data_IF_426463633420
#
_entry.id   IF_426463633420
#
_cell.length_a   1.000
_cell.length_b   1.000
_cell.length_c   1.000
_cell.angle_alpha   90.00
_cell.angle_beta   90.00
_cell.angle_gamma   90.00
#
_symmetry.space_group_name_H-M   'P 1'
#
loop_
_entity.id
_entity.type
_entity.pdbx_description
1 polymer ?
#
# COMPACT_ATOMS: atom_id res chain seq x y z
N UNK A 1 -27.08 16.75 13.85
CA UNK A 1 -25.14 17.19 13.23
C UNK A 1 -25.32 16.95 12.06
N UNK A 2 -24.20 18.05 11.50
CA UNK A 2 -24.03 18.00 9.91
C UNK A 2 -22.75 17.36 9.97
N UNK A 3 -22.36 16.30 9.47
CA UNK A 3 -21.25 16.13 9.28
C UNK A 3 -20.32 16.73 8.30
N UNK A 4 -20.80 17.11 6.90
CA UNK A 4 -20.28 18.05 5.83
C UNK A 4 -19.43 19.33 6.94
N UNK A 5 -20.26 19.72 8.07
CA UNK A 5 -20.14 21.16 8.68
C UNK A 5 -18.85 20.94 9.26
N UNK A 6 -18.69 19.48 10.23
CA UNK A 6 -18.06 19.60 11.05
C UNK A 6 -16.01 18.86 10.69
N UNK A 7 -16.67 17.87 8.77
CA UNK A 7 -15.54 18.02 7.88
C UNK A 7 -14.48 19.49 7.64
N UNK A 8 -15.58 20.81 7.02
CA UNK A 8 -15.05 21.64 6.67
C UNK A 8 -14.45 22.52 8.01
N UNK A 9 -15.03 22.18 8.98
CA UNK A 9 -14.44 22.97 10.33
C UNK A 9 -12.91 22.29 10.96
N UNK A 10 -12.87 21.01 10.57
CA UNK A 10 -11.95 20.17 11.03
C UNK A 10 -10.79 20.38 9.85
N UNK A 11 -11.05 20.92 8.54
CA UNK A 11 -9.83 20.23 7.49
C UNK A 11 -9.51 22.08 7.57
N UNK A 12 -10.13 23.22 7.93
CA UNK A 12 -9.24 24.29 8.11
C UNK A 12 -9.11 25.13 6.75
N UNK A 13 -10.18 24.57 5.65
CA UNK A 13 -9.81 25.52 4.50
C UNK A 13 -10.78 25.72 3.78
N UNK A 14 -10.83 26.77 3.52
CA UNK A 14 -11.73 28.04 2.48
C UNK A 14 -11.92 27.13 1.11
N UNK A 15 -10.90 26.63 0.93
CA UNK A 15 -11.06 26.16 -0.43
C UNK A 15 -11.60 24.82 -0.38
N UNK A 16 -12.70 24.29 -0.35
CA UNK A 16 -13.49 22.92 -0.63
C UNK A 16 -12.89 21.66 -0.37
N UNK A 17 -12.94 21.23 0.89
CA UNK A 17 -12.92 19.77 1.13
C UNK A 17 -13.75 19.21 0.27
N UNK A 18 -12.89 18.10 -1.24
CA UNK A 18 -13.52 16.93 -1.88
C UNK A 18 -13.28 16.35 -1.59
N UNK A 19 -14.17 15.08 -0.57
CA UNK A 19 -14.40 14.24 -0.08
C UNK A 19 -14.80 12.84 -1.42
N UNK A 20 -13.56 12.08 -1.44
CA UNK A 20 -13.99 11.03 -2.76
C UNK A 20 -14.10 9.64 -1.59
N UNK A 21 -15.21 8.88 -2.04
CA UNK A 21 -15.30 7.29 -1.66
C UNK A 21 -14.59 6.38 -2.23
N UNK A 22 -14.28 5.71 -1.22
CA UNK A 22 -12.79 4.74 -2.20
C UNK A 22 -13.21 3.69 -0.98
N UNK A 23 -12.80 2.58 -1.83
CA UNK A 23 -12.96 1.16 -1.90
C UNK A 23 -12.42 0.52 -0.60
N UNK A 24 -11.88 0.73 0.00
CA UNK A 24 -11.13 0.06 1.27
C UNK A 24 -10.83 1.26 2.01
N UNK A 25 -11.01 1.15 4.07
CA UNK A 25 -10.53 1.99 4.96
C UNK A 25 -9.14 1.96 4.85
N UNK A 26 -8.80 3.40 5.56
CA UNK A 26 -7.12 3.15 6.18
C UNK A 26 -6.92 2.24 7.16
N UNK A 27 -8.06 1.89 8.06
CA UNK A 27 -7.21 0.90 9.36
C UNK A 27 -7.46 -0.31 8.25
N UNK A 28 -7.99 -1.12 7.86
CA UNK A 28 -7.73 -1.99 6.96
C UNK A 28 -6.83 -2.27 6.10
N UNK A 29 -6.39 -1.20 4.96
CA UNK A 29 -5.13 -1.22 4.36
C UNK A 29 -3.81 -1.12 5.36
N UNK A 30 -4.15 -0.59 6.38
CA UNK A 30 -2.69 -0.77 8.11
C UNK A 30 -3.09 -2.15 8.71
N UNK A 31 -3.80 -2.65 8.22
CA UNK A 31 -4.03 -4.10 8.80
C UNK A 31 -2.94 -5.32 8.23
N UNK A 32 -3.50 -4.83 7.01
CA UNK A 32 -2.62 -5.95 5.83
C UNK A 32 -1.29 -5.69 5.36
N UNK A 33 -0.67 -3.91 6.29
CA UNK A 33 0.28 -4.35 5.99
C UNK A 33 1.47 -4.39 6.98
N UNK A 34 0.41 -4.94 8.07
CA UNK A 34 0.74 -5.30 9.50
C UNK A 34 1.28 -6.84 9.30
N UNK A 35 -0.27 -7.58 8.28
CA UNK A 35 0.22 -8.73 7.73
C UNK A 35 1.26 -8.95 6.81
N UNK A 36 1.19 -8.53 6.04
CA UNK A 36 2.78 -8.35 5.34
C UNK A 36 3.94 -8.04 5.90
N UNK A 37 4.35 -7.36 6.56
CA UNK A 37 5.30 -7.01 7.77
C UNK A 37 5.70 -8.95 8.35
N UNK A 38 4.75 -9.35 8.97
CA UNK A 38 4.79 -10.36 9.93
C UNK A 38 5.51 -11.70 8.54
N UNK A 39 4.67 -11.61 7.58
CA UNK A 39 5.24 -12.69 6.34
C UNK A 39 6.13 -12.32 5.66
N UNK A 40 6.54 -11.01 5.67
CA UNK A 40 8.01 -10.81 5.30
C UNK A 40 9.18 -11.19 6.32
N UNK A 41 9.09 -11.26 7.09
CA UNK A 41 10.05 -12.15 8.23
C UNK A 41 10.73 -13.35 8.35
N UNK A 42 9.64 -14.01 7.91
CA UNK A 42 9.81 -15.17 7.79
C UNK A 42 10.35 -15.71 6.64
N UNK A 43 10.48 -15.69 5.37
CA UNK A 43 11.31 -15.96 4.35
C UNK A 43 12.60 -15.28 4.21
N UNK A 44 13.43 -15.84 3.46
CA UNK A 44 14.36 -15.53 2.09
C UNK A 44 13.71 -14.65 0.76
N UNK A 45 13.61 -13.66 0.51
CA UNK A 45 13.22 -12.74 -0.38
C UNK A 45 14.15 -12.24 -1.38
N UNK A 46 15.12 -12.56 -1.27
CA UNK A 46 16.40 -12.05 -2.46
C UNK A 46 15.83 -12.26 -3.40
N UNK A 47 15.37 -13.63 -3.81
CA UNK A 47 15.05 -13.94 -5.29
C UNK A 47 13.46 -13.11 -5.88
N UNK A 48 13.05 -12.35 -5.03
CA UNK A 48 12.07 -11.62 -5.30
C UNK A 48 12.12 -10.61 -5.66
N UNK A 49 13.61 -9.92 -5.78
CA UNK A 49 14.01 -8.53 -5.50
C UNK A 49 13.18 -7.41 -4.70
N UNK A 50 12.60 -7.68 -3.55
CA UNK A 50 12.22 -7.31 -2.55
C UNK A 50 12.21 -5.74 -2.03
N UNK A 51 12.16 -4.65 -2.39
CA UNK A 51 12.90 -3.64 -1.89
C UNK A 51 12.07 -2.68 -0.67
N UNK A 52 10.65 -3.14 -0.80
CA UNK A 52 9.98 -2.61 0.35
C UNK A 52 7.99 -2.84 0.19
N UNK A 53 7.74 -1.60 0.51
CA UNK A 53 6.09 -1.23 0.51
C UNK A 53 5.56 0.24 1.65
N UNK A 54 4.44 0.79 0.49
CA UNK A 54 4.17 1.99 1.67
C UNK A 54 2.71 1.52 1.23
N UNK A 55 1.71 2.81 1.88
CA UNK A 55 0.36 3.00 1.73
C UNK A 55 0.42 3.81 0.82
N UNK A 56 -0.35 3.68 -0.74
CA UNK A 56 -0.88 4.72 -1.42
C UNK A 56 -2.30 5.17 -0.82
N UNK A 57 -2.08 6.51 -0.05
CA UNK A 57 -3.43 6.81 0.33
C UNK A 57 -4.27 7.24 -0.98
N UNK A 58 -3.85 7.81 -2.33
CA UNK A 58 -4.05 8.33 -3.50
C UNK A 58 -5.08 7.45 -4.36
N UNK A 59 -4.68 6.41 -4.55
CA UNK A 59 -4.99 4.73 -5.06
C UNK A 59 -5.69 4.01 -4.25
N UNK A 60 -5.03 4.31 -2.82
CA UNK A 60 -6.09 3.29 -1.91
C UNK A 60 -5.73 1.87 -2.14
N UNK A 61 -4.66 1.70 -2.42
CA UNK A 61 -4.00 0.44 -2.15
C UNK A 61 -2.09 0.63 -1.46
N UNK A 62 -2.20 -0.90 -1.12
CA UNK A 62 -0.45 -0.95 -0.85
C UNK A 62 0.30 -0.93 -2.00
N UNK A 63 1.33 -0.74 -2.19
CA UNK A 63 2.28 0.00 -2.72
C UNK A 63 3.44 -1.77 -2.48
N UNK A 64 3.43 -2.46 -3.60
CA UNK A 64 5.08 -3.35 -3.15
C UNK A 64 5.78 -2.80 -4.46
N UNK A 65 7.32 -2.64 -3.38
CA UNK A 65 8.43 -2.45 -4.33
C UNK A 65 9.50 -3.46 -5.04
N UNK A 66 9.05 -3.93 -6.10
CA UNK A 66 10.16 -4.73 -6.45
C UNK A 66 11.59 -4.57 -7.44
N UNK A 67 11.90 -5.19 -7.69
CA UNK A 67 13.12 -5.05 -9.00
C UNK A 67 12.89 -5.65 -10.29
N UNK A 68 11.93 -6.52 -9.80
CA UNK A 68 11.45 -7.21 -11.12
C UNK A 68 9.75 -7.20 -11.35
N UNK A 69 9.03 -6.43 -12.11
CA UNK A 69 7.65 -6.44 -11.81
C UNK A 69 7.18 -7.32 -13.61
N UNK A 70 7.80 -8.27 -13.60
CA UNK A 70 7.58 -9.45 -14.61
C UNK A 70 6.13 -10.26 -13.93
N UNK A 71 5.22 -10.77 -14.96
CA UNK A 71 4.25 -11.41 -14.44
C UNK A 71 3.90 -12.47 -13.70
N UNK A 72 5.65 -13.33 -13.80
CA UNK A 72 6.20 -14.17 -13.13
C UNK A 72 6.44 -13.91 -11.79
N UNK A 73 7.33 -12.72 -11.82
CA UNK A 73 7.85 -12.08 -10.19
C UNK A 73 6.53 -12.30 -9.32
N UNK A 74 5.50 -11.20 -9.84
CA UNK A 74 4.08 -11.13 -9.16
C UNK A 74 3.71 -12.13 -9.09
N UNK A 75 3.26 -13.43 -9.43
CA UNK A 75 2.60 -14.39 -9.42
C UNK A 75 3.53 -15.59 -8.02
N UNK A 76 4.59 -14.88 -8.52
CA UNK A 76 5.54 -15.97 -7.21
C UNK A 76 5.64 -14.81 -6.12
N UNK A 77 5.40 -13.68 -5.78
CA UNK A 77 5.07 -12.79 -4.37
C UNK A 77 3.96 -12.99 -4.28
N UNK A 78 3.10 -12.91 -4.97
CA UNK A 78 1.50 -13.46 -4.49
C UNK A 78 1.20 -14.94 -3.59
N UNK A 79 1.64 -15.98 -4.15
CA UNK A 79 1.76 -17.55 -4.04
C UNK A 79 2.81 -17.02 -2.56
N UNK A 80 3.84 -16.69 -2.82
CA UNK A 80 4.91 -16.80 -1.64
C UNK A 80 4.74 -16.16 -0.56
N UNK A 81 3.88 -15.36 -0.17
CA UNK A 81 4.19 -13.60 0.64
C UNK A 81 2.52 -13.43 0.72
N UNK A 82 1.32 -12.99 0.09
CA UNK A 82 -0.06 -13.07 0.01
C UNK A 82 -0.20 -12.58 -1.51
N UNK A 83 -1.96 -13.06 -1.80
CA UNK A 83 -2.68 -12.61 -2.83
C UNK A 83 -3.84 -11.76 -2.74
N UNK A 84 -3.48 -9.95 -2.51
CA UNK A 84 -4.37 -9.97 -2.32
C UNK A 84 -4.77 -8.33 -3.27
N UNK A 85 -6.48 -8.01 -3.71
CA UNK A 85 -6.94 -6.87 -4.26
C UNK A 85 -6.52 -5.58 -4.29
N UNK A 86 -6.10 -5.72 -2.74
CA UNK A 86 -5.23 -4.16 -2.27
C UNK A 86 -4.08 -4.04 -2.31
N UNK A 87 -3.15 -4.91 -3.40
CA UNK A 87 -1.35 -4.81 -3.58
C UNK A 87 -1.78 -3.56 -5.77
N UNK A 88 -1.02 -3.42 -5.09
CA UNK A 88 0.13 -2.77 -6.81
C UNK A 88 1.33 -3.38 -6.59
N UNK A 89 2.19 -3.30 -7.82
CA UNK A 89 3.32 -3.70 -8.13
C UNK A 89 4.29 -2.69 -8.90
N UNK A 90 5.36 -1.75 -8.43
CA UNK A 90 5.73 -0.96 -8.90
C UNK A 90 7.31 -1.52 -8.92
N UNK A 91 7.84 -0.96 -9.96
CA UNK A 91 9.75 -1.37 -10.36
C UNK A 91 10.09 -0.28 -9.66
N UNK A 92 11.09 -0.58 -8.77
CA UNK A 92 12.00 0.29 -7.94
C UNK A 92 13.18 -0.31 -8.38
N UNK A 93 14.53 0.01 -7.87
CA UNK A 93 15.68 0.17 -7.92
C UNK A 93 16.45 -0.41 -6.18
N UNK A 94 16.97 -1.02 -6.01
CA UNK A 94 17.72 -0.81 -4.43
C UNK A 94 18.32 0.09 -3.68
N UNK A 95 17.50 0.94 -3.10
CA UNK A 95 17.96 2.21 -2.22
C UNK A 95 18.74 1.47 -1.25
N UNK A 96 20.25 1.95 -1.52
CA UNK A 96 20.87 1.74 -0.20
C UNK A 96 21.19 3.29 0.22
N UNK A 97 21.37 3.05 1.77
CA UNK A 97 21.71 3.88 2.55
C UNK A 97 22.60 4.04 3.43
N UNK A 98 23.24 4.89 2.80
CA UNK A 98 24.79 4.80 3.13
C UNK A 98 24.80 5.92 4.25
#
# INVERSE_FOLDING_TARGET
>A
YNIRNDIFERCKSSNGVIIKMCGNSKESLMQQIKILDSLLLEKDFTKLKYYGHYLDERRNKVVIMLGDTSTSNIASFRKSVIDSPNLIFEKSEEMFFE
#
